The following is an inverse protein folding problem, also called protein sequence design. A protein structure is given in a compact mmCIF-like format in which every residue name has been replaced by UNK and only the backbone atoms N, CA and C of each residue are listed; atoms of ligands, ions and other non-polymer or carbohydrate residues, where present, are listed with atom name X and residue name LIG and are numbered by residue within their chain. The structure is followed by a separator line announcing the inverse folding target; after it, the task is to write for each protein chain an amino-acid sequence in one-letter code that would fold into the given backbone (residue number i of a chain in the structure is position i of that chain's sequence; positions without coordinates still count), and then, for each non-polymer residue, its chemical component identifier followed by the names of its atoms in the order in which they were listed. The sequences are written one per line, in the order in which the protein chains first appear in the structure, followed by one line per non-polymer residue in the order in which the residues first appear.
data_IF_072887622094
#
_entry.id   IF_072887622094
#
_cell.length_a   1.000
_cell.length_b   1.000
_cell.length_c   1.000
_cell.angle_alpha   90.00
_cell.angle_beta   90.00
_cell.angle_gamma   90.00
#
_symmetry.space_group_name_H-M   'P 1'
#
loop_
_entity.id
_entity.type
_entity.pdbx_description
1 polymer ?
#
# COMPACT_ATOMS: atom_id res chain seq x y z
N UNK A 1 -2.25 -2.50 -2.45
CA UNK A 1 -1.90 -3.14 -1.69
C UNK A 1 -2.63 -2.79 -0.37
N UNK A 2 -3.53 -3.68 -0.07
CA UNK A 2 -3.84 -3.98 1.78
C UNK A 2 -3.21 -4.61 2.24
N UNK A 3 -2.80 -4.28 3.39
CA UNK A 3 -1.64 -5.18 4.28
C UNK A 3 -2.95 -6.49 5.25
N UNK A 4 -3.22 -7.02 4.50
CA UNK A 4 -4.06 -8.52 5.23
C UNK A 4 -3.22 -8.87 6.85
N UNK A 5 -4.03 -8.81 8.20
CA UNK A 5 -3.77 -9.35 9.32
C UNK A 5 -2.23 -10.29 9.31
N UNK A 6 -1.30 -9.42 10.17
CA UNK A 6 -0.29 -10.64 10.18
C UNK A 6 -0.59 -10.85 11.93
N UNK A 7 -0.15 -11.82 12.10
CA UNK A 7 -0.90 -12.90 13.54
C UNK A 7 -0.33 -12.53 14.66
N UNK A 8 0.42 -11.21 14.89
CA UNK A 8 0.77 -10.89 16.13
C UNK A 8 -0.05 -9.63 17.03
N UNK A 9 -0.57 -9.86 18.30
CA UNK A 9 -1.40 -8.65 19.21
C UNK A 9 -0.37 -7.57 18.94
N UNK A 10 1.09 -7.82 18.64
CA UNK A 10 1.71 -6.36 18.63
C UNK A 10 1.84 -5.36 17.87
N UNK A 11 0.99 -6.04 16.66
CA UNK A 11 1.42 -4.96 15.31
C UNK A 11 -0.13 -4.64 14.56
N UNK A 12 -0.78 -3.41 14.92
CA UNK A 12 -2.08 -3.37 14.97
C UNK A 12 -2.85 -2.67 13.87
N UNK A 13 -3.22 -3.71 12.93
CA UNK A 13 -3.71 -4.43 11.82
C UNK A 13 -4.28 -3.33 11.57
N UNK A 14 -6.06 -2.88 11.36
CA UNK A 14 -6.73 -2.02 10.97
C UNK A 14 -6.27 -0.52 11.49
N UNK A 15 -6.07 -0.56 12.89
CA UNK A 15 -5.60 0.39 13.81
C UNK A 15 -4.12 1.35 13.77
N UNK A 16 -3.82 0.47 12.32
CA UNK A 16 -2.09 0.90 12.08
C UNK A 16 -0.88 -0.05 11.78
N UNK A 17 0.45 0.28 11.07
CA UNK A 17 1.13 -0.71 10.88
C UNK A 17 2.67 -0.54 10.73
N UNK A 18 3.29 -1.31 10.98
CA UNK A 18 5.05 -1.28 9.88
C UNK A 18 5.26 -1.65 8.93
N UNK A 19 5.09 -0.99 8.28
CA UNK A 19 5.56 -0.90 6.44
C UNK A 19 6.57 -2.61 6.59
N UNK A 20 8.12 -2.03 7.35
CA UNK A 20 8.96 -3.43 7.28
C UNK A 20 8.59 -4.76 8.07
N UNK A 21 7.76 -4.34 8.80
CA UNK A 21 7.00 -5.78 9.35
C UNK A 21 6.19 -6.54 8.47
N UNK A 22 5.61 -6.29 7.22
CA UNK A 22 5.18 -6.64 6.62
C UNK A 22 5.40 -7.01 5.43
N UNK A 23 6.88 -6.69 5.66
CA UNK A 23 7.90 -7.16 4.36
C UNK A 23 8.22 -8.31 5.23
N UNK A 24 9.17 -8.55 6.27
CA UNK A 24 9.65 -9.25 6.86
C UNK A 24 8.49 -10.52 7.16
N UNK A 25 6.77 -10.27 7.20
CA UNK A 25 6.08 -10.81 6.96
C UNK A 25 5.96 -12.17 5.90
N UNK A 26 6.20 -11.03 5.26
CA UNK A 26 6.21 -12.26 3.85
C UNK A 26 7.32 -13.05 3.31
N UNK A 27 8.77 -12.47 3.88
CA UNK A 27 10.04 -13.94 3.96
C UNK A 27 9.48 -14.27 4.44
N UNK A 28 9.33 -14.68 5.58
CA UNK A 28 8.63 -15.60 6.89
C UNK A 28 7.72 -16.57 6.55
N UNK A 29 6.80 -15.99 6.45
CA UNK A 29 5.75 -16.98 6.63
C UNK A 29 5.08 -16.84 4.99
N UNK A 30 5.08 -16.47 4.34
CA UNK A 30 4.14 -15.90 3.13
C UNK A 30 2.88 -15.66 2.64
N UNK A 31 2.97 -14.90 1.37
CA UNK A 31 1.53 -14.01 1.59
C UNK A 31 0.24 -15.36 0.79
N UNK A 32 -0.38 -15.39 0.76
CA UNK A 32 -1.77 -16.14 -0.55
C UNK A 32 -1.70 -14.86 -1.38
N UNK A 33 -2.32 -15.63 -2.77
CA UNK A 33 -3.11 -14.92 -3.32
C UNK A 33 -4.78 -14.32 -2.90
N UNK A 34 -5.17 -12.91 -3.48
CA UNK A 34 -5.78 -12.11 -3.08
C UNK A 34 -6.58 -10.99 -3.56
N UNK A 35 -7.67 -10.63 -4.53
CA UNK A 35 -8.11 -9.73 -5.14
C UNK A 35 -9.01 -8.52 -4.22
N UNK A 36 -8.80 -8.09 -4.57
CA UNK A 36 -10.38 -6.81 -4.10
C UNK A 36 -11.50 -7.35 -3.57
N UNK A 37 -11.99 -6.60 -3.17
CA UNK A 37 -13.70 -7.01 -2.37
C UNK A 37 -14.49 -7.60 -3.00
N UNK A 38 -14.97 -6.96 -4.81
CA UNK A 38 -15.51 -7.17 -5.68
C UNK A 38 -15.26 -8.40 -6.65
N UNK A 39 -13.67 -8.50 -6.93
CA UNK A 39 -12.82 -9.23 -7.88
C UNK A 39 -13.51 -10.79 -7.09
N UNK A 40 -13.26 -11.33 -5.64
CA UNK A 40 -13.58 -12.05 -5.28
C UNK A 40 -12.57 -13.17 -5.68
N UNK A 41 -11.29 -12.35 -6.19
CA UNK A 41 -10.39 -13.48 -7.00
C UNK A 41 -9.02 -14.14 -5.74
N UNK A 42 -8.59 -14.83 -6.14
CA UNK A 42 -7.49 -15.59 -5.38
C UNK A 42 -8.07 -16.33 -4.26
N UNK A 43 -7.05 -17.17 -3.22
CA UNK A 43 -7.55 -17.47 -2.25
C UNK A 43 -7.98 -16.95 -1.11
N UNK A 44 -7.58 -15.80 -0.51
CA UNK A 44 -7.92 -14.75 0.10
C UNK A 44 -8.28 -13.36 -0.40
N UNK A 45 -9.31 -12.48 -1.23
CA UNK A 45 -9.79 -11.63 -1.41
C UNK A 45 -9.82 -10.80 -0.41
N UNK A 46 -10.08 -9.38 -0.29
CA UNK A 46 -9.82 -8.57 0.43
C UNK A 46 -11.95 -8.59 1.22
N UNK A 47 -11.77 -8.68 2.48
CA UNK A 47 -13.29 -8.76 3.09
C UNK A 47 -13.78 -7.67 3.70
N UNK A 48 -13.07 -6.60 3.98
CA UNK A 48 -13.66 -5.16 3.95
C UNK A 48 -14.09 -4.42 3.09
N UNK A 49 -15.71 -4.00 2.99
CA UNK A 49 -15.73 -3.27 1.63
C UNK A 49 -15.60 -2.07 1.83
N UNK A 50 -15.16 -1.44 -0.04
CA UNK A 50 -14.85 -0.08 -0.67
C UNK A 50 -15.95 0.62 0.40
N UNK A 51 -15.58 1.52 0.94
CA UNK A 51 -16.50 3.15 0.83
C UNK A 51 -15.86 4.44 0.17
N UNK A 52 -16.47 5.33 0.45
CA UNK A 52 -15.82 6.79 0.44
C UNK A 52 -17.07 7.83 0.02
N UNK A 53 -16.84 8.61 -1.16
CA UNK A 53 -17.41 9.76 -1.63
C UNK A 53 -17.83 9.59 -3.31
N UNK A 54 -19.20 10.27 -3.00
CA UNK A 54 -19.59 10.45 -4.53
C UNK A 54 -18.62 10.72 -5.42
N UNK A 55 -17.81 10.48 -6.88
CA UNK A 55 -17.18 11.00 -7.02
C UNK A 55 -17.25 10.34 -8.69
N UNK A 56 -17.36 11.15 -9.93
CA UNK A 56 -17.71 10.94 -11.50
C UNK A 56 -19.05 10.58 -11.75
N UNK A 57 -20.14 10.67 -10.66
CA UNK A 57 -21.21 9.77 -10.44
C UNK A 57 -21.17 8.35 -9.99
N UNK A 58 -20.33 7.49 -9.41
CA UNK A 58 -20.39 6.95 -9.04
C UNK A 58 -20.33 7.19 -7.19
N UNK A 59 -21.37 6.91 -6.71
CA UNK A 59 -21.41 7.39 -5.11
C UNK A 59 -21.33 5.59 -4.43
N UNK A 60 -20.21 5.77 -3.51
CA UNK A 60 -19.99 4.52 -2.44
C UNK A 60 -20.54 4.82 -1.51
N UNK A 61 -20.80 3.41 -0.46
CA UNK A 61 -20.83 3.76 1.01
C UNK A 61 -20.11 4.65 1.59
N UNK A 62 -21.05 5.52 2.67
CA UNK A 62 -20.03 5.79 3.68
C UNK A 62 -19.04 5.62 4.27
N UNK A 63 -17.80 5.84 4.30
CA UNK A 63 -16.84 5.28 5.44
C UNK A 63 -17.35 5.00 6.67
N UNK A 64 -17.34 4.10 7.70
CA UNK A 64 -17.15 4.03 9.24
C UNK A 64 -16.92 4.71 9.51
N UNK A 65 -17.58 5.97 10.41
CA UNK A 65 -16.78 6.36 11.66
C UNK A 65 -15.92 6.15 12.28
N UNK A 66 -16.36 4.61 12.71
CA UNK A 66 -15.34 3.73 13.80
C UNK A 66 -14.12 3.23 12.79
N UNK A 67 -12.56 2.75 13.28
CA UNK A 67 -12.25 1.61 12.44
C UNK A 67 -12.71 0.35 12.55
N UNK A 68 -12.59 -0.07 11.18
CA UNK A 68 -13.52 -1.64 11.03
C UNK A 68 -12.88 -2.46 11.78
N UNK A 69 -13.03 -3.38 12.77
CA UNK A 69 -12.64 -4.53 13.14
C UNK A 69 -11.47 -5.35 12.31
N UNK A 70 -10.16 -5.85 12.58
CA UNK A 70 -9.53 -6.35 11.83
C UNK A 70 -10.04 -7.76 12.21
N UNK A 71 -10.30 -8.58 10.31
CA UNK A 71 -10.94 -9.95 10.17
C UNK A 71 -10.03 -10.53 10.79
N UNK A 72 -10.96 -11.87 11.73
CA UNK A 72 -9.75 -12.94 12.22
C UNK A 72 -8.60 -13.45 10.99
N UNK A 73 -7.63 -13.95 11.29
CA UNK A 73 -6.55 -14.95 10.64
C UNK A 73 -7.85 -16.52 10.57
N UNK A 74 -7.48 -16.94 9.50
CA UNK A 74 -8.21 -18.30 9.07
C UNK A 74 -7.51 -18.58 8.10
N UNK A 75 -6.51 -19.44 8.59
CA UNK A 75 -5.28 -20.62 7.68
C UNK A 75 -6.27 -21.31 6.47
N UNK A 76 -7.58 -20.28 5.85
CA UNK A 76 -7.88 -21.17 4.62
C UNK A 76 -8.56 -20.48 3.80
N UNK A 77 -8.28 -20.88 2.15
CA UNK A 77 -8.96 -20.11 1.55
C UNK A 77 -10.65 -19.60 1.59
N UNK A 78 -10.68 -18.54 1.00
CA UNK A 78 -12.33 -18.08 1.14
C UNK A 78 -12.99 -17.17 0.16
N UNK A 79 -12.06 -17.61 -1.25
CA UNK A 79 -13.15 -17.06 -1.87
C UNK A 79 -14.14 -17.62 -2.22
N UNK A 80 -15.15 -16.77 -3.08
CA UNK A 80 -16.53 -17.63 -3.25
C UNK A 80 -16.73 -18.01 -4.23
N UNK A 81 -15.72 -18.39 -5.22
CA UNK A 81 -15.00 -19.48 -6.29
C UNK A 81 -14.58 -20.31 -6.11
N UNK A 82 -14.08 -21.56 -6.68
CA UNK A 82 -13.96 -22.90 -6.18
C UNK A 82 -12.20 -22.83 -6.37
N UNK A 83 -11.15 -21.99 -5.74
CA UNK A 83 -10.19 -21.72 -5.95
C UNK A 83 -9.45 -22.92 -5.44
N UNK A 84 -8.55 -23.16 -7.38
CA UNK A 84 -8.04 -24.98 -7.18
C UNK A 84 -6.98 -25.09 -6.16
N UNK A 85 -6.37 -24.08 -5.41
CA UNK A 85 -4.86 -24.24 -4.84
C UNK A 85 -5.36 -24.00 -3.19
N UNK A 86 -4.87 -24.83 -2.44
CA UNK A 86 -4.74 -24.67 -0.69
C UNK A 86 -4.16 -23.69 -0.20
N UNK A 87 -4.29 -23.55 0.85
CA UNK A 87 -3.97 -22.21 1.35
C UNK A 87 -2.74 -22.39 1.60
N UNK A 88 -1.78 -23.29 2.20
CA UNK A 88 -0.68 -23.94 2.58
C UNK A 88 -0.32 -23.60 0.60
N UNK A 89 -0.55 -24.34 -0.28
CA UNK A 89 0.19 -24.46 -1.47
C UNK A 89 0.25 -22.66 -2.18
N UNK A 90 -0.64 -22.08 -1.93
CA UNK A 90 -1.14 -20.54 -2.46
C UNK A 90 -0.10 -19.76 -1.95
N UNK A 91 1.20 -19.84 -1.04
CA UNK A 91 2.05 -19.10 0.07
C UNK A 91 3.08 -18.91 -1.52
N UNK A 92 2.61 -16.97 -1.54
CA UNK A 92 4.17 -16.79 -2.11
C UNK A 92 5.37 -16.16 -0.82
N UNK A 93 6.86 -16.43 -1.35
CA UNK A 93 7.46 -16.16 -0.01
C UNK A 93 8.41 -14.97 -0.87
N UNK A 94 9.15 -13.58 0.15
CA UNK A 94 10.03 -12.88 -0.04
C UNK A 94 11.49 -13.58 0.37
N UNK A 95 12.56 -13.43 -0.20
CA UNK A 95 13.91 -13.59 -0.36
C UNK A 95 14.62 -12.91 0.76
N UNK A 96 14.10 -11.70 0.88
CA UNK A 96 14.59 -10.67 1.50
C UNK A 96 13.59 -9.14 2.08
N UNK A 97 14.14 -8.88 2.91
CA UNK A 97 13.23 -7.13 3.26
C UNK A 97 14.43 -6.38 4.05
N UNK A 98 14.22 -5.05 2.99
CA UNK A 98 15.11 -4.22 3.97
C UNK A 98 14.79 -2.88 3.56
N UNK A 99 15.01 -1.96 4.61
CA UNK A 99 14.92 -0.40 4.14
C UNK A 99 16.08 0.17 2.91
N UNK A 100 15.27 0.81 2.20
CA UNK A 100 15.81 1.56 1.18
C UNK A 100 16.84 2.86 1.71
N UNK A 101 17.61 3.24 0.97
CA UNK A 101 18.37 4.32 1.13
C UNK A 101 17.52 5.77 1.07
N UNK A 102 18.22 6.95 1.70
CA UNK A 102 17.14 7.89 2.05
C UNK A 102 17.06 9.06 0.97
N UNK A 103 18.24 8.88 -0.07
CA UNK A 103 18.86 9.87 -0.97
C UNK A 103 17.79 9.47 -2.00
N UNK A 104 17.47 10.44 -3.00
CA UNK A 104 16.28 9.91 -3.87
C UNK A 104 17.23 9.38 -4.91
N UNK A 105 18.61 9.40 -5.59
CA UNK A 105 19.41 8.24 -6.47
C UNK A 105 19.02 6.64 -5.76
N UNK A 106 19.17 6.80 -4.57
CA UNK A 106 19.11 5.51 -3.69
C UNK A 106 17.95 4.82 -4.52
N UNK A 107 16.82 5.74 -3.99
CA UNK A 107 15.40 5.45 -4.17
C UNK A 107 15.15 5.27 -5.56
N UNK A 108 15.54 6.18 -6.44
CA UNK A 108 15.35 6.30 -8.07
C UNK A 108 16.21 4.71 -8.52
N UNK A 109 17.21 4.20 -7.65
CA UNK A 109 18.24 2.94 -8.32
C UNK A 109 17.42 1.70 -7.86
N UNK A 110 16.63 1.96 -6.55
CA UNK A 110 16.16 0.36 -6.29
C UNK A 110 14.46 0.19 -7.17
N UNK A 111 14.02 1.91 -7.35
CA UNK A 111 12.72 1.33 -8.55
C UNK A 111 13.07 1.23 -9.49
N UNK A 112 14.29 1.58 -10.52
CA UNK A 112 15.02 1.00 -11.56
C UNK A 112 15.42 -0.21 -11.73
N UNK A 113 15.94 -0.47 -10.67
CA UNK A 113 16.29 -2.30 -10.68
C UNK A 113 15.68 -3.25 -10.67
N UNK A 114 14.65 -2.64 -9.69
CA UNK A 114 13.76 -4.16 -8.81
C UNK A 114 12.00 -4.07 -8.65
N UNK A 115 11.87 -2.22 -8.99
CA UNK A 115 10.30 -1.98 -9.34
C UNK A 115 10.31 -1.65 -8.39
N UNK A 116 8.56 -1.09 -8.01
CA UNK A 116 8.00 -0.11 -6.73
C UNK A 116 8.42 -0.29 -5.59
N UNK A 117 8.14 0.81 -5.01
CA UNK A 117 8.83 0.46 -3.41
C UNK A 117 7.73 0.91 -2.25
N UNK A 118 7.41 0.68 -1.32
CA UNK A 118 6.51 1.29 0.05
C UNK A 118 7.51 2.27 0.49
N UNK A 119 6.72 3.25 0.56
CA UNK A 119 6.97 4.41 1.31
C UNK A 119 6.40 4.94 2.51
N UNK A 120 6.48 5.42 3.36
CA UNK A 120 5.33 6.27 4.55
C UNK A 120 5.53 8.00 4.63
N UNK A 121 4.59 8.17 4.37
CA UNK A 121 4.50 10.35 4.99
C UNK A 121 3.51 10.52 5.71
N UNK A 122 3.68 11.78 6.16
CA UNK A 122 2.70 12.44 6.93
C UNK A 122 1.70 13.03 6.41
N UNK A 123 0.18 12.48 6.77
CA UNK A 123 -0.92 12.85 5.76
C UNK A 123 -1.11 14.79 6.33
N UNK A 124 -1.21 15.21 5.76
CA UNK A 124 -2.02 17.04 6.42
C UNK A 124 -3.59 17.08 5.88
N UNK A 125 -4.52 17.80 6.31
CA UNK A 125 -5.72 17.92 6.44
C UNK A 125 -6.02 18.49 4.65
N UNK A 126 -4.97 19.56 4.18
CA UNK A 126 -5.19 19.85 2.73
C UNK A 126 -4.60 18.99 1.54
N UNK A 127 -4.11 17.17 2.06
CA UNK A 127 -4.39 15.95 1.06
C UNK A 127 -5.37 15.79 0.96
N UNK A 128 -6.39 15.80 1.80
CA UNK A 128 -7.40 14.74 1.55
C UNK A 128 -8.15 15.86 0.01
N UNK A 129 -7.83 17.05 -0.08
CA UNK A 129 -8.63 17.81 -1.41
C UNK A 129 -7.62 17.81 -2.86
N UNK A 130 -6.44 16.77 -2.90
CA UNK A 130 -5.55 16.74 -3.91
C UNK A 130 -6.32 16.21 -4.46
N UNK A 131 -6.42 16.81 -5.92
CA UNK A 131 -7.42 16.65 -7.32
C UNK A 131 -5.98 16.30 -8.20
N UNK A 132 -4.93 17.17 -8.65
CA UNK A 132 -4.16 17.03 -9.31
C UNK A 132 -3.02 17.98 -9.03
N UNK A 133 -1.58 17.84 -10.19
CA UNK A 133 -0.77 18.25 -9.99
C UNK A 133 0.16 17.70 -9.53
N UNK A 134 1.23 18.73 -8.86
CA UNK A 134 2.49 17.75 -7.65
C UNK A 134 1.98 18.98 -6.82
N UNK A 135 1.74 17.59 -5.48
CA UNK A 135 1.42 17.94 -3.71
C UNK A 135 2.95 18.25 -3.30
N UNK A 136 2.46 19.77 -2.59
CA UNK A 136 3.37 19.91 -1.68
C UNK A 136 2.17 20.56 -0.40
N UNK A 137 2.83 20.32 0.36
CA UNK A 137 1.83 20.71 2.04
C UNK A 137 1.91 22.35 1.87
N UNK A 138 0.67 23.16 1.96
CA UNK A 138 0.31 24.11 2.27
C UNK A 138 -0.57 25.04 3.60
N UNK A 139 -0.88 23.96 3.91
CA UNK A 139 -2.26 24.70 5.05
C UNK A 139 -2.92 23.05 5.76
N UNK A 140 -3.50 23.44 7.35
CA UNK A 140 -3.89 21.86 7.74
C UNK A 140 -3.41 21.26 8.89
N UNK A 141 -3.85 20.85 9.80
CA UNK A 141 -2.87 20.28 10.91
C UNK A 141 -2.56 19.05 10.30
N UNK A 142 -1.54 18.24 10.89
CA UNK A 142 -0.94 16.59 10.61
C UNK A 142 -1.92 15.98 11.36
N UNK A 143 -2.17 14.66 10.50
CA UNK A 143 -3.48 14.16 10.68
C UNK A 143 -2.84 12.18 10.94
N UNK A 144 -1.57 12.41 10.85
CA UNK A 144 -1.17 10.88 10.38
C UNK A 144 0.02 10.25 9.61
N UNK A 145 0.54 9.35 9.92
CA UNK A 145 1.55 8.81 8.85
C UNK A 145 0.38 7.71 7.89
N UNK A 146 0.62 7.69 6.71
CA UNK A 146 -0.33 6.76 5.59
C UNK A 146 1.01 5.89 4.97
N UNK A 147 1.02 5.21 4.67
CA UNK A 147 1.80 3.68 3.90
C UNK A 147 1.29 4.11 2.44
N UNK A 148 2.30 4.28 1.30
CA UNK A 148 1.87 4.30 -0.22
C UNK A 148 2.80 3.68 -0.76
N UNK A 149 2.78 3.06 -2.30
CA UNK A 149 3.88 2.69 -2.96
C UNK A 149 4.10 3.75 -3.95
N UNK A 150 5.42 3.94 -4.34
CA UNK A 150 6.11 4.69 -5.50
C UNK A 150 6.79 3.88 -6.49
N UNK A 151 6.13 4.33 -7.33
CA UNK A 151 6.58 3.64 -9.31
C UNK A 151 7.31 4.44 -9.63
N UNK A 152 7.14 5.36 -9.66
CA UNK A 152 8.72 6.36 -10.52
C UNK A 152 8.85 7.61 -10.11
N UNK A 153 9.05 8.55 -10.88
CA UNK A 153 9.17 9.88 -10.75
C UNK A 153 8.91 10.56 -12.16
N UNK A 154 9.04 12.08 -12.13
CA UNK A 154 9.44 12.70 -13.28
C UNK A 154 9.39 14.40 -12.73
N UNK A 155 9.57 15.14 -13.94
CA UNK A 155 9.37 16.72 -13.94
C UNK A 155 8.37 17.16 -14.81
N UNK A 156 7.29 17.92 -14.10
CA UNK A 156 5.99 18.54 -14.64
C UNK A 156 6.54 20.23 -14.44
N UNK A 157 6.30 20.64 -15.31
CA UNK A 157 6.53 22.14 -15.67
C UNK A 157 7.77 22.68 -15.03
N UNK A 158 9.24 22.00 -14.69
CA UNK A 158 10.26 22.05 -13.95
C UNK A 158 10.43 21.45 -12.19
N UNK A 159 8.83 21.37 -12.19
CA UNK A 159 9.07 20.59 -10.76
C UNK A 159 8.86 18.95 -10.74
N UNK A 160 10.14 18.73 -9.97
CA UNK A 160 10.56 17.11 -10.06
C UNK A 160 9.70 16.30 -8.86
N UNK A 161 8.87 15.54 -9.24
CA UNK A 161 8.03 14.67 -8.19
C UNK A 161 8.05 13.16 -8.43
N UNK A 162 7.47 12.30 -7.56
CA UNK A 162 7.58 10.73 -7.38
C UNK A 162 6.18 10.90 -7.90
N UNK A 163 6.16 9.59 -8.25
CA UNK A 163 4.61 9.09 -9.04
C UNK A 163 3.97 7.89 -7.52
N UNK A 164 3.21 7.99 -7.74
CA UNK A 164 2.87 7.23 -6.37
C UNK A 164 1.47 7.10 -6.06
N UNK A 165 0.80 5.79 -6.09
CA UNK A 165 -0.20 4.99 -5.75
C UNK A 165 -0.82 4.73 -4.40
N UNK A 166 -2.23 5.50 -4.20
CA UNK A 166 -2.78 5.62 -3.17
C UNK A 166 -3.57 4.09 -2.84
N UNK A 167 -4.50 3.74 -1.72
CA UNK A 167 -5.26 3.03 -1.62
C UNK A 167 -6.42 3.57 -1.50
N UNK A 168 -7.20 4.75 -2.14
CA UNK A 168 -8.54 5.81 -1.61
C UNK A 168 -9.00 5.73 -2.81
N UNK A 169 -9.10 4.12 -3.33
CA UNK A 169 -10.20 3.66 -5.07
C UNK A 169 -9.36 4.56 -6.18
N UNK A 170 -9.68 3.85 -7.21
CA UNK A 170 -9.25 4.76 -8.66
C UNK A 170 -9.76 6.24 -8.36
N UNK A 171 -10.68 6.47 -7.88
CA UNK A 171 -11.30 7.91 -8.06
C UNK A 171 -10.90 8.84 -7.55
N UNK A 172 -10.55 8.65 -6.50
CA UNK A 172 -9.33 9.76 -5.55
C UNK A 172 -8.31 10.43 -6.70
N UNK A 173 -7.97 11.60 -6.51
CA UNK A 173 -6.65 12.31 -7.05
C UNK A 173 -6.73 11.79 -8.52
N UNK A 174 -5.48 11.67 -9.05
CA UNK A 174 -5.12 11.22 -10.47
C UNK A 174 -5.28 9.69 -10.54
N UNK A 175 -6.62 9.42 -10.83
CA UNK A 175 -7.08 8.23 -10.88
C UNK A 175 -6.75 6.95 -9.91
N UNK A 176 -6.74 7.56 -8.44
CA UNK A 176 -5.93 6.76 -7.42
C UNK A 176 -4.23 7.19 -7.33
N UNK A 177 -3.63 7.83 -7.91
CA UNK A 177 -2.26 8.25 -8.03
C UNK A 177 -2.15 9.88 -7.55
N UNK A 178 -1.60 9.93 -6.93
CA UNK A 178 -0.53 11.15 -6.86
C UNK A 178 0.54 11.64 -7.12
N UNK A 179 1.09 12.34 -7.33
CA UNK A 179 2.18 13.26 -7.36
C UNK A 179 2.67 14.18 -6.31
N UNK A 180 3.92 14.30 -5.73
CA UNK A 180 4.64 14.96 -4.79
C UNK A 180 5.91 15.40 -5.19
N UNK A 181 5.94 16.38 -4.56
CA UNK A 181 7.53 17.04 -4.32
C UNK A 181 8.17 16.02 -4.53
N UNK A 182 9.04 15.80 -5.18
CA UNK A 182 10.83 15.11 -4.55
C UNK A 182 11.86 15.69 -4.88
N UNK A 183 12.84 15.50 -3.52
CA UNK A 183 14.35 16.30 -3.38
C UNK A 183 14.15 16.63 -2.19
N UNK A 184 12.99 17.11 -1.26
CA UNK A 184 12.48 17.93 -0.54
C UNK A 184 12.17 17.08 0.52
N UNK A 185 12.56 15.61 0.53
CA UNK A 185 12.09 14.75 1.54
C UNK A 185 10.41 15.56 2.19
N UNK A 186 9.48 15.69 1.00
CA UNK A 186 8.10 15.94 1.88
C UNK A 186 7.39 15.65 2.36
N UNK A 187 6.99 15.91 3.34
CA UNK A 187 6.07 14.98 4.23
C UNK A 187 7.00 14.10 4.61
N UNK A 188 8.22 13.75 4.85
CA UNK A 188 8.84 12.15 5.16
C UNK A 188 8.98 11.95 4.41
N UNK A 189 8.19 11.75 2.93
CA UNK A 189 8.50 10.58 1.84
C UNK A 189 9.54 9.66 1.62
N UNK A 190 10.40 10.56 1.93
CA UNK A 190 11.88 10.17 1.01
C UNK A 190 12.32 9.43 2.85
N UNK A 191 12.18 9.58 3.86
CA UNK A 191 13.32 8.96 5.24
C UNK A 191 12.43 7.14 4.97
N UNK A 192 11.39 6.59 4.87
CA UNK A 192 11.25 5.82 5.63
C UNK A 192 10.53 4.64 3.82
N UNK A 193 11.53 4.51 3.30
CA UNK A 193 11.61 3.70 2.60
C UNK A 193 11.66 2.28 2.63
N UNK A 194 10.87 1.17 2.30
CA UNK A 194 10.84 -0.46 2.20
C UNK A 194 10.89 -1.33 1.25
N UNK A 195 11.61 -2.09 0.85
CA UNK A 195 11.47 -3.02 -0.03
C UNK A 195 12.07 -4.57 -0.01
N UNK A 196 11.98 -5.51 -1.32
CA UNK A 196 12.45 -6.46 -0.95
C UNK A 196 11.98 -7.38 -2.14
N UNK A 197 13.07 -8.56 -2.23
CA UNK A 197 12.90 -9.50 -3.53
C UNK A 197 12.42 -10.74 -2.87
N UNK A 198 11.96 -11.07 -4.20
CA UNK A 198 10.99 -12.09 -4.26
C UNK A 198 11.44 -13.21 -4.31
N UNK A 199 11.11 -14.76 -2.96
CA UNK A 199 11.69 -15.79 -3.28
C UNK A 199 11.19 -16.47 -4.92
N UNK A 200 12.26 -16.74 -5.69
CA UNK A 200 11.09 -17.27 -6.53
C UNK A 200 11.20 -19.25 -6.54
N UNK A 201 12.24 -19.51 -5.98
CA UNK A 201 12.49 -21.12 -6.15
C UNK A 201 12.12 -21.71 -4.79
N UNK A 202 11.38 -20.72 -3.38
CA UNK A 202 10.43 -21.47 -2.87
C UNK A 202 9.06 -21.96 -2.97
N UNK A 203 9.07 -22.85 -3.62
CA UNK A 203 7.76 -23.53 -3.57
C UNK A 203 7.10 -24.35 -2.30
N UNK A 204 6.15 -24.62 -2.07
CA UNK A 204 5.14 -25.02 -0.88
C UNK A 204 5.24 -26.25 -1.37
N UNK A 205 6.08 -27.63 -0.51
CA UNK A 205 6.29 -29.02 -1.00
C UNK A 205 4.17 -29.25 -0.19
#
# INVERSE_FOLDING_TARGET
MSYSNLTNPSFSSCEGGYPIQAWKWWVKHGLVTGGSYESQFGCKPYSIAPCGQTVNGVTWPKCPEDTEPTPKCVEACTSNNTYPTGYLQDKHFGATAYAVGKKVEQIQTEILAHGPIEVAFTVYEDFYQYTTGVYVHTAGKSLGGHAVKILGWGVDNGTPYWLVANSWNVNWGEKGYFRIIRGLNECGIEHSAVAGLPDLDRHNA
#
